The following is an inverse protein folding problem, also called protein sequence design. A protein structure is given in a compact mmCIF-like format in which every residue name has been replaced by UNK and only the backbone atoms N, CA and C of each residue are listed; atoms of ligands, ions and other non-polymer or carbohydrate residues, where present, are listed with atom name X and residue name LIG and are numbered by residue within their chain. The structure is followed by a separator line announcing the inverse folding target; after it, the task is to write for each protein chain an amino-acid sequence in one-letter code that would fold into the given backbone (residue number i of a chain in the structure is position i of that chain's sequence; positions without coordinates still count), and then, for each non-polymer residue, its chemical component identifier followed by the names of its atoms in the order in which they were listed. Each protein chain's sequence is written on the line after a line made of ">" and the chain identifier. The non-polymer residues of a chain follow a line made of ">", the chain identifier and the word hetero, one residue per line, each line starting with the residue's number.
data_IF_830706846815
#
_entry.id   IF_830706846815
#
_cell.length_a   1.000
_cell.length_b   1.000
_cell.length_c   1.000
_cell.angle_alpha   90.00
_cell.angle_beta   90.00
_cell.angle_gamma   90.00
#
_symmetry.space_group_name_H-M   'P 1'
#
loop_
_entity.id
_entity.type
_entity.pdbx_description
1 polymer ?
#
# COMPACT_ATOMS: atom_id res chain seq x y z
N UNK A 1 -3.56 -13.58 -3.15
CA UNK A 1 -3.27 -13.09 -2.35
C UNK A 1 -4.13 -13.54 -0.70
N UNK A 2 -3.35 -14.17 -0.08
CA UNK A 2 -3.64 -14.98 0.90
C UNK A 2 -3.33 -14.12 2.44
N UNK A 3 -4.38 -14.13 2.75
CA UNK A 3 -4.31 -13.28 4.26
C UNK A 3 -3.80 -14.12 5.58
N UNK A 4 -2.75 -13.86 5.64
CA UNK A 4 -2.00 -14.61 7.25
C UNK A 4 -2.93 -14.22 8.63
N UNK A 5 -2.70 -12.98 8.84
CA UNK A 5 -2.91 -12.56 10.55
C UNK A 5 -2.68 -10.89 10.02
N UNK A 6 -3.70 -10.47 11.20
CA UNK A 6 -3.90 -9.01 11.57
C UNK A 6 -3.73 -8.88 12.82
N UNK A 7 -3.40 -7.99 13.37
CA UNK A 7 -3.10 -7.44 14.97
C UNK A 7 -3.38 -6.21 14.99
N UNK A 8 -4.24 -5.90 15.94
CA UNK A 8 -4.93 -4.55 16.11
C UNK A 8 -4.30 -4.03 17.56
N UNK A 9 -3.61 -2.77 17.36
CA UNK A 9 -3.12 -2.26 18.59
C UNK A 9 -3.41 -0.82 19.20
N UNK A 10 -4.90 -1.09 18.95
CA UNK A 10 -5.40 0.81 18.90
C UNK A 10 -5.40 1.38 17.84
N UNK A 11 -4.50 2.58 17.38
CA UNK A 11 -3.92 3.36 16.57
C UNK A 11 -3.26 2.53 15.23
N UNK A 12 -2.88 1.53 15.93
CA UNK A 12 -2.15 1.05 14.98
C UNK A 12 -2.27 -0.36 14.62
N UNK A 13 -1.68 -0.87 13.50
CA UNK A 13 -2.37 -2.47 12.63
C UNK A 13 -1.47 -2.60 11.83
N UNK A 14 -1.45 -4.12 12.82
CA UNK A 14 -0.33 -4.98 11.18
C UNK A 14 -1.18 -6.00 10.38
N UNK A 15 -1.45 -6.16 8.99
CA UNK A 15 -1.45 -7.16 8.32
C UNK A 15 -0.17 -7.33 7.18
N UNK A 16 -0.75 -9.34 7.52
CA UNK A 16 0.51 -9.98 6.96
C UNK A 16 -0.28 -10.42 5.74
N UNK A 17 0.26 -11.07 4.70
CA UNK A 17 0.02 -11.81 3.46
C UNK A 17 1.24 -12.21 2.27
N UNK A 18 0.53 -13.44 2.02
CA UNK A 18 1.71 -14.17 1.17
C UNK A 18 0.74 -13.80 -0.28
N UNK A 19 1.66 -13.03 -1.01
CA UNK A 19 1.25 -12.73 -2.82
C UNK A 19 1.64 -13.79 -3.24
N UNK A 20 0.94 -14.64 -4.03
CA UNK A 20 1.17 -15.38 -5.32
C UNK A 20 1.12 -14.70 -6.46
N UNK A 21 2.29 -14.76 -6.72
CA UNK A 21 2.44 -13.74 -8.02
C UNK A 21 1.17 -14.63 -9.20
N UNK A 22 0.63 -14.18 -10.41
CA UNK A 22 -0.22 -15.15 -10.97
C UNK A 22 0.81 -15.19 -12.15
N UNK A 23 0.49 -16.54 -12.48
CA UNK A 23 1.47 -17.17 -13.80
C UNK A 23 1.28 -16.26 -15.08
N UNK A 24 2.43 -16.43 -15.23
CA UNK A 24 3.01 -15.54 -16.75
C UNK A 24 2.70 -16.39 -17.51
N UNK A 25 2.60 -16.43 -18.68
CA UNK A 25 2.84 -17.13 -20.47
C UNK A 25 4.04 -16.91 -20.99
N UNK A 26 4.47 -17.68 -21.39
CA UNK A 26 5.81 -18.18 -21.74
C UNK A 26 5.91 -16.66 -23.11
N UNK A 27 4.65 -16.25 -23.44
CA UNK A 27 4.69 -14.83 -24.96
C UNK A 27 4.80 -13.72 -23.64
N UNK A 28 4.09 -13.69 -22.61
CA UNK A 28 4.37 -12.15 -21.95
C UNK A 28 5.76 -12.00 -21.36
N UNK A 29 6.48 -13.37 -20.66
CA UNK A 29 7.58 -13.28 -20.59
C UNK A 29 8.66 -12.92 -21.55
N UNK A 30 8.39 -13.57 -22.93
CA UNK A 30 9.26 -13.13 -24.05
C UNK A 30 9.09 -11.59 -24.47
N UNK A 31 8.08 -11.10 -24.51
CA UNK A 31 7.49 -9.48 -24.79
C UNK A 31 7.98 -8.77 -23.63
N UNK A 32 8.02 -9.22 -22.04
CA UNK A 32 8.19 -8.69 -20.93
C UNK A 32 9.54 -9.04 -20.29
N UNK A 33 10.43 -8.94 -20.28
CA UNK A 33 12.00 -10.40 -19.97
C UNK A 33 11.92 -10.04 -18.32
N UNK A 34 11.73 -8.73 -18.10
CA UNK A 34 11.59 -8.30 -16.47
C UNK A 34 10.72 -9.02 -15.63
N UNK A 35 9.52 -9.50 -16.23
CA UNK A 35 8.65 -10.75 -15.32
C UNK A 35 9.33 -11.82 -15.07
N UNK A 36 10.37 -12.13 -16.03
CA UNK A 36 11.28 -13.48 -15.20
C UNK A 36 11.91 -13.16 -14.35
N UNK A 37 12.11 -12.14 -13.67
CA UNK A 37 13.09 -11.48 -12.65
C UNK A 37 11.80 -11.25 -10.92
N UNK A 38 10.43 -11.57 -11.53
CA UNK A 38 9.21 -11.62 -10.37
C UNK A 38 9.42 -12.30 -9.47
N UNK A 39 9.88 -12.81 -8.34
CA UNK A 39 9.36 -13.91 -7.64
C UNK A 39 7.80 -14.61 -7.40
N UNK A 40 8.10 -15.62 -7.23
CA UNK A 40 6.91 -16.25 -6.93
C UNK A 40 5.88 -15.84 -5.87
N UNK A 41 6.48 -15.85 -5.25
CA UNK A 41 6.01 -15.21 -3.80
C UNK A 41 6.36 -13.93 -3.66
N UNK A 42 5.64 -13.14 -2.88
CA UNK A 42 6.02 -12.05 -2.18
C UNK A 42 5.04 -12.05 -1.10
N UNK A 43 5.91 -11.94 0.73
CA UNK A 43 5.02 -11.72 1.40
C UNK A 43 5.71 -10.50 1.48
N UNK A 44 3.68 -10.02 1.74
CA UNK A 44 3.53 -8.17 2.40
C UNK A 44 3.06 -8.01 4.08
N UNK A 45 3.92 -7.22 4.33
CA UNK A 45 3.41 -6.93 5.70
C UNK A 45 2.80 -5.24 5.68
N UNK A 46 1.88 -5.15 5.64
CA UNK A 46 1.31 -3.60 6.35
C UNK A 46 0.86 -3.10 7.74
N UNK A 47 1.47 -2.20 7.26
CA UNK A 47 1.24 -1.39 9.12
C UNK A 47 0.42 -0.02 8.72
N UNK A 48 -0.27 0.19 9.55
CA UNK A 48 -0.98 1.23 9.88
C UNK A 48 -0.93 1.92 10.70
N UNK A 49 -0.58 3.46 10.86
CA UNK A 49 -0.44 3.95 11.49
C UNK A 49 -1.59 5.54 11.56
N UNK A 50 -2.52 5.06 12.32
CA UNK A 50 -4.01 6.02 11.85
C UNK A 50 -3.38 7.29 12.80
N UNK A 51 -3.44 8.63 11.82
CA UNK A 51 -4.26 8.47 10.30
C UNK A 51 -3.95 8.71 9.36
N UNK A 52 -2.04 8.94 9.43
CA UNK A 52 -1.67 9.93 8.51
C UNK A 52 -0.15 8.59 8.14
N UNK A 53 -0.13 7.72 8.26
CA UNK A 53 1.05 6.91 8.23
C UNK A 53 0.62 5.26 7.82
N UNK A 54 1.04 4.82 5.82
CA UNK A 54 0.99 3.18 6.02
C UNK A 54 2.29 2.74 5.23
N UNK A 55 2.85 1.80 5.93
CA UNK A 55 4.12 1.41 5.95
C UNK A 55 3.67 0.13 5.11
N UNK A 56 3.83 -0.06 3.80
CA UNK A 56 4.53 -1.24 3.02
C UNK A 56 5.60 -2.13 2.98
N UNK A 57 5.67 -3.63 3.54
CA UNK A 57 6.85 -4.11 3.50
C UNK A 57 6.42 -5.04 2.39
N UNK A 58 7.52 -5.56 1.16
CA UNK A 58 7.61 -6.36 0.98
C UNK A 58 8.87 -7.07 0.90
N UNK A 59 8.67 -8.59 0.83
CA UNK A 59 10.18 -9.70 1.01
C UNK A 59 9.83 -10.79 -0.09
N UNK A 60 10.95 -10.65 -0.85
CA UNK A 60 11.26 -11.71 -1.44
C UNK A 60 12.39 -12.41 -1.54
N UNK A 61 12.39 -13.73 -2.62
CA UNK A 61 13.62 -14.32 -3.00
C UNK A 61 14.75 -13.49 -3.32
N UNK A 62 14.62 -12.23 -3.64
CA UNK A 62 15.58 -11.22 -4.40
C UNK A 62 16.20 -9.89 -3.56
N UNK A 63 15.03 -9.92 -2.73
CA UNK A 63 15.08 -8.52 -1.88
C UNK A 63 14.20 -8.03 -0.67
N UNK A 64 14.37 -7.52 -0.18
CA UNK A 64 13.19 -6.40 0.82
C UNK A 64 12.95 -4.91 -0.44
N UNK A 65 11.53 -4.30 -0.27
CA UNK A 65 11.57 -3.23 -0.32
C UNK A 65 10.32 -3.02 0.86
N UNK A 66 10.47 -1.53 1.02
CA UNK A 66 9.53 -0.68 2.02
C UNK A 66 9.14 0.27 0.83
N UNK A 67 7.48 1.20 1.19
CA UNK A 67 7.25 2.11 0.42
C UNK A 67 6.87 2.74 1.99
N UNK A 68 6.55 4.01 2.28
CA UNK A 68 5.81 4.90 3.19
C UNK A 68 5.05 5.68 2.72
N UNK A 69 3.87 5.79 2.81
CA UNK A 69 2.82 6.18 2.50
C UNK A 69 2.56 7.34 3.85
N UNK A 70 2.58 8.68 3.35
CA UNK A 70 2.92 9.73 4.28
C UNK A 70 1.40 10.73 3.49
N UNK A 71 0.24 10.82 4.67
CA UNK A 71 -1.11 11.25 4.07
C UNK A 71 -1.12 12.76 4.94
N UNK A 72 -0.86 13.74 4.02
CA UNK A 72 -0.94 15.08 4.77
C UNK A 72 -2.30 16.17 4.16
N UNK A 73 -3.07 15.99 5.04
CA UNK A 73 -4.14 16.86 4.64
C UNK A 73 -4.22 18.28 4.62
N UNK A 74 -4.59 18.54 3.16
CA UNK A 74 -4.48 20.14 2.83
C UNK A 74 -5.41 21.03 3.04
N UNK A 75 -6.84 20.21 3.22
CA UNK A 75 -7.87 20.73 2.94
C UNK A 75 -9.09 19.93 3.38
N UNK A 76 -10.24 19.97 3.59
CA UNK A 76 -11.34 18.87 3.59
C UNK A 76 -11.72 18.26 2.55
N UNK A 77 -11.20 18.82 1.50
CA UNK A 77 -11.55 17.75 0.20
C UNK A 77 -9.78 17.35 -0.57
N UNK A 78 -8.69 17.59 -0.04
CA UNK A 78 -7.55 17.39 -0.62
C UNK A 78 -6.88 16.74 0.55
N UNK A 79 -5.93 15.68 0.24
CA UNK A 79 -4.94 14.80 1.02
C UNK A 79 -3.62 14.79 -0.09
N UNK A 80 -2.78 15.37 0.23
CA UNK A 80 -1.32 15.48 -0.48
C UNK A 80 -0.74 14.22 0.37
N UNK A 81 -0.11 12.63 -0.84
CA UNK A 81 0.72 11.74 -0.44
C UNK A 81 1.95 11.78 -0.59
N UNK A 82 2.89 11.73 0.46
CA UNK A 82 3.90 11.37 -0.04
C UNK A 82 4.42 10.28 0.10
N UNK A 83 5.30 9.49 -0.87
CA UNK A 83 5.68 8.06 -1.13
C UNK A 83 7.05 7.95 -0.99
N UNK A 84 7.53 7.38 -0.11
CA UNK A 84 9.39 7.06 0.01
C UNK A 84 9.34 5.63 0.19
N UNK A 85 10.15 5.38 -1.27
CA UNK A 85 10.42 4.05 -1.14
C UNK A 85 11.70 3.86 -1.00
N UNK A 86 11.93 2.50 -0.17
CA UNK A 86 13.05 1.83 -0.05
C UNK A 86 13.50 0.42 -0.77
N UNK A 87 14.47 0.44 -0.97
CA UNK A 87 14.57 -1.04 -1.31
C UNK A 87 16.29 -1.52 -0.82
N UNK A 88 16.47 -2.97 -0.67
CA UNK A 88 17.64 -3.79 -0.47
C UNK A 88 17.54 -4.69 -1.05
N UNK A 89 18.52 -5.04 -2.27
CA UNK A 89 18.38 -6.32 -2.63
C UNK A 89 20.08 -7.35 -1.43
N UNK A 90 19.31 -8.66 -2.00
CA UNK A 90 19.66 -9.38 -1.44
C UNK A 90 20.86 -10.03 -1.55
N UNK A 91 21.72 -9.53 -2.38
CA UNK A 91 23.04 -9.74 -3.32
C UNK A 91 23.39 -8.44 -3.99
N UNK A 92 24.71 -8.57 -4.53
CA UNK A 92 25.52 -7.17 -5.63
C UNK A 92 25.27 -7.55 -6.41
N UNK A 93 24.79 -8.52 -6.83
CA UNK A 93 24.41 -8.52 -8.39
C UNK A 93 22.78 -8.28 -8.85
N UNK A 94 22.17 -8.26 -7.66
CA UNK A 94 20.69 -7.91 -7.84
C UNK A 94 20.54 -6.26 -7.88
N UNK A 95 21.56 -5.80 -7.11
CA UNK A 95 21.64 -4.12 -7.30
C UNK A 95 21.87 -3.59 -8.25
N UNK A 96 22.11 -4.14 -9.06
CA UNK A 96 21.87 -3.72 -10.73
C UNK A 96 20.25 -3.45 -11.20
N UNK A 97 19.35 -4.46 -10.65
CA UNK A 97 18.07 -4.12 -10.88
C UNK A 97 17.38 -2.91 -9.55
N UNK A 98 18.00 -2.23 -8.97
CA UNK A 98 17.23 -1.86 -7.84
C UNK A 98 16.72 -0.21 -8.86
N UNK A 99 17.29 0.43 -9.51
CA UNK A 99 16.19 1.47 -10.21
C UNK A 99 15.28 0.54 -11.36
N UNK A 100 15.02 -0.27 -11.46
CA UNK A 100 14.01 -1.15 -12.05
C UNK A 100 13.28 -1.45 -10.97
N UNK A 101 13.43 -1.59 -9.89
CA UNK A 101 12.52 -2.11 -9.38
C UNK A 101 11.56 -0.74 -8.70
N UNK A 102 12.69 0.17 -8.29
CA UNK A 102 11.94 1.74 -8.25
C UNK A 102 11.29 1.87 -9.08
N UNK A 103 11.49 1.81 -10.40
CA UNK A 103 10.67 2.76 -11.16
C UNK A 103 9.17 1.59 -11.65
N UNK A 104 9.22 -0.07 -11.18
CA UNK A 104 8.16 -0.17 -11.12
C UNK A 104 7.21 0.15 -10.27
N UNK A 105 7.84 0.31 -8.90
CA UNK A 105 7.04 0.61 -7.61
C UNK A 105 6.33 2.13 -8.04
N UNK A 106 7.51 2.88 -8.32
CA UNK A 106 6.69 4.55 -9.21
C UNK A 106 5.49 4.11 -9.84
N UNK A 107 5.48 3.30 -10.99
CA UNK A 107 4.59 3.05 -12.20
C UNK A 107 2.93 2.70 -11.55
N UNK A 108 3.56 1.87 -10.11
CA UNK A 108 2.45 0.78 -9.48
C UNK A 108 1.53 2.29 -8.49
N UNK A 109 2.55 3.27 -8.37
CA UNK A 109 2.16 4.05 -6.83
C UNK A 109 1.34 5.31 -7.64
N UNK A 110 1.91 5.69 -9.19
CA UNK A 110 0.93 6.57 -10.60
C UNK A 110 -0.34 6.14 -11.01
N UNK A 111 -0.03 4.47 -10.73
CA UNK A 111 -1.78 4.28 -11.48
C UNK A 111 -2.95 4.04 -10.77
N UNK A 112 -2.48 3.44 -9.00
CA UNK A 112 -3.24 3.63 -7.64
C UNK A 112 -3.36 5.09 -7.55
N UNK A 113 -2.90 6.21 -7.78
CA UNK A 113 -3.01 7.51 -7.86
C UNK A 113 -3.99 7.83 -8.70
N UNK A 114 -3.85 7.31 -10.38
CA UNK A 114 -4.73 7.95 -11.35
C UNK A 114 -6.25 7.34 -11.16
N UNK A 115 -6.03 5.85 -10.27
CA UNK A 115 -7.49 5.23 -10.14
C UNK A 115 -8.19 6.23 -8.87
N UNK A 116 -7.49 6.34 -7.74
CA UNK A 116 -7.73 7.18 -6.71
C UNK A 116 -8.76 8.80 -6.66
N UNK A 117 -7.68 9.33 -7.91
CA UNK A 117 -8.77 10.71 -8.69
C UNK A 117 -9.42 10.50 -9.19
N UNK A 118 -10.07 9.23 -9.90
CA UNK A 118 -11.72 9.28 -10.51
C UNK A 118 -12.30 8.14 -9.57
N UNK A 119 -12.09 8.47 -8.16
CA UNK A 119 -13.17 7.73 -7.47
C UNK A 119 -13.88 9.00 -6.87
N UNK A 120 -15.18 8.97 -7.09
CA UNK A 120 -16.07 10.22 -6.51
C UNK A 120 -16.42 10.18 -5.37
N UNK A 121 -16.21 11.50 -4.45
CA UNK A 121 -16.29 11.51 -3.08
C UNK A 121 -17.77 10.80 -2.93
N UNK A 122 -17.78 10.00 -1.46
CA UNK A 122 -19.39 9.01 -0.89
C UNK A 122 -19.65 7.98 -1.67
N UNK A 123 -18.62 7.27 -2.31
CA UNK A 123 -19.20 6.65 -3.34
C UNK A 123 -20.06 5.22 -2.13
N UNK A 124 -20.85 5.12 -2.36
CA UNK A 124 -20.99 3.70 -0.88
C UNK A 124 -20.68 2.12 -2.13
N UNK A 125 -19.76 1.92 -0.78
CA UNK A 125 -18.88 0.76 -0.85
C UNK A 125 -19.98 -0.41 -1.55
N UNK A 126 -19.97 -0.78 -2.95
CA UNK A 126 -20.91 -1.90 -3.30
C UNK A 126 -20.28 -3.42 -3.15
N UNK A 127 -19.04 -3.57 -3.09
CA UNK A 127 -18.49 -4.82 -3.38
C UNK A 127 -17.73 -4.88 -1.68
N UNK A 128 -17.90 -5.83 -0.72
CA UNK A 128 -16.95 -6.15 0.19
C UNK A 128 -15.96 -7.30 0.02
N UNK A 129 -14.84 -7.33 -0.28
CA UNK A 129 -13.91 -8.66 -0.62
C UNK A 129 -14.35 -9.27 1.17
N UNK A 130 -13.57 -11.16 0.52
CA UNK A 130 -13.17 -11.49 1.91
C UNK A 130 -12.21 -11.39 2.51
N UNK A 131 -11.81 -11.04 3.52
CA UNK A 131 -10.64 -10.55 4.49
C UNK A 131 -9.99 -8.94 4.35
N UNK A 132 -11.22 -7.99 4.33
CA UNK A 132 -11.13 -6.98 4.21
C UNK A 132 -10.54 -5.83 6.02
N UNK A 133 -10.33 -7.14 6.58
CA UNK A 133 -10.10 -6.44 8.19
C UNK A 133 -9.26 -5.16 8.61
N UNK A 134 -8.02 -5.06 7.82
CA UNK A 134 -7.31 -3.89 7.65
C UNK A 134 -8.47 -2.66 7.46
N UNK A 135 -9.34 -2.40 6.30
CA UNK A 135 -10.05 -1.14 5.89
C UNK A 135 -11.17 -1.06 6.67
N UNK A 136 -11.69 -2.70 7.13
CA UNK A 136 -12.71 -2.79 8.38
C UNK A 136 -12.36 -1.48 9.69
N UNK A 137 -10.49 -1.72 10.07
CA UNK A 137 -10.18 -1.03 11.17
C UNK A 137 -9.98 -0.04 10.75
N UNK A 138 -9.73 0.64 9.72
CA UNK A 138 -9.24 2.26 9.05
C UNK A 138 -10.50 2.64 9.51
N UNK A 139 -11.81 2.00 8.89
CA UNK A 139 -13.35 2.69 9.10
C UNK A 139 -13.73 2.51 10.97
N UNK A 140 -13.52 1.67 11.44
CA UNK A 140 -13.51 2.29 12.99
C UNK A 140 -13.06 3.45 13.48
N UNK A 141 -11.62 2.82 13.10
CA UNK A 141 -10.88 4.28 13.69
C UNK A 141 -11.03 5.81 12.88
N UNK A 142 -11.78 5.99 12.18
CA UNK A 142 -12.40 7.42 11.48
C UNK A 142 -13.40 7.41 12.08
N UNK A 143 -14.28 6.55 12.46
CA UNK A 143 -15.81 6.99 13.49
C UNK A 143 -15.59 7.40 14.72
N UNK A 144 -14.68 7.06 15.25
CA UNK A 144 -13.64 7.21 16.61
C UNK A 144 -13.31 8.20 16.57
N UNK A 145 -12.76 8.80 15.58
CA UNK A 145 -11.81 10.36 15.60
C UNK A 145 -12.73 10.83 16.11
N UNK A 146 -12.01 11.89 17.18
CA UNK A 146 -12.47 13.30 17.49
C UNK A 146 -12.69 14.14 16.28
N UNK A 147 -13.88 14.56 16.26
CA UNK A 147 -14.72 15.79 15.39
C UNK A 147 -13.67 16.97 15.82
N UNK A 148 -13.25 17.80 14.94
CA UNK A 148 -12.30 18.56 15.74
C UNK A 148 -13.81 19.86 15.55
N UNK A 149 -14.35 20.18 16.91
CA UNK A 149 -15.38 21.20 17.12
C UNK A 149 -14.68 22.54 16.59
N UNK A 150 -14.93 22.89 16.01
CA UNK A 150 -14.22 24.49 15.98
C UNK A 150 -14.83 24.85 17.09
N UNK A 151 -13.67 25.71 17.65
CA UNK A 151 -14.42 26.78 19.04
C UNK A 151 -15.29 27.74 18.76
N UNK A 152 -16.28 27.47 19.08
CA UNK A 152 -17.28 29.18 19.35
C UNK A 152 -16.37 30.04 19.17
N UNK A 153 -15.96 30.63 17.79
CA UNK A 153 -15.58 32.10 18.34
C UNK A 153 -16.72 32.83 18.60
N UNK A 154 -17.41 32.90 19.49
CA UNK A 154 -18.83 33.88 19.93
C UNK A 154 -17.96 35.35 20.14
N UNK A 155 -18.22 35.99 19.19
CA UNK A 155 -17.95 37.13 18.99
C UNK A 155 -18.94 38.38 19.61
#
# INVERSE_FOLDING_TARGET
>A
MQFEKFIDNGHQSHAFYDNITAPTSLVEKISNPDLLLLPKVIKAHLENYFPFLVIFHGESGIGKVAQCHLFVPESEKETRTYVLMFGQAKNKAFRLLDNKFLNFAKVVVEQDTDILQKIYPNTPQKIKLNNEVGMDWVRRNFESFPNIVEPNLSK
#
